data_IF_141162710409
#
_entry.id   IF_141162710409
#
_cell.length_a   1.000
_cell.length_b   1.000
_cell.length_c   1.000
_cell.angle_alpha   90.00
_cell.angle_beta   90.00
_cell.angle_gamma   90.00
#
_symmetry.space_group_name_H-M   'P 1'
#
loop_
_entity.id
_entity.type
_entity.pdbx_description
1 polymer ?
#
# COMPACT_ATOMS: atom_id res chain seq x y z
N UNK A 1 14.09 -13.60 -19.61
CA UNK A 1 12.48 -12.66 -19.67
C UNK A 1 13.21 -11.52 -19.42
N UNK A 2 13.37 -10.55 -20.31
CA UNK A 2 13.76 -9.32 -20.02
C UNK A 2 12.74 -8.15 -18.88
N UNK A 3 13.42 -8.37 -17.58
CA UNK A 3 13.32 -6.73 -16.76
C UNK A 3 13.09 -6.10 -17.50
N UNK A 4 11.47 -5.11 -18.46
CA UNK A 4 11.75 -3.85 -18.62
C UNK A 4 11.79 -3.19 -17.38
N UNK A 5 12.70 -2.25 -17.48
CA UNK A 5 13.24 -1.18 -16.48
C UNK A 5 12.26 -0.30 -16.61
N UNK A 6 11.37 -0.29 -16.07
CA UNK A 6 10.01 0.67 -15.91
C UNK A 6 10.47 1.88 -14.51
N UNK A 7 10.80 2.72 -15.31
CA UNK A 7 11.02 4.39 -14.92
C UNK A 7 9.92 4.62 -13.82
N UNK A 8 9.97 4.38 -12.42
CA UNK A 8 8.69 4.62 -11.51
C UNK A 8 9.15 5.88 -10.79
N UNK A 9 8.13 6.86 -10.55
CA UNK A 9 8.11 7.68 -10.01
C UNK A 9 7.70 7.61 -8.40
N UNK A 10 8.92 8.45 -7.46
CA UNK A 10 8.92 7.99 -6.10
C UNK A 10 8.44 9.33 -5.60
N UNK A 11 7.78 9.57 -4.24
CA UNK A 11 7.38 9.95 -3.48
C UNK A 11 7.95 9.83 -1.73
N UNK A 12 8.62 10.41 -1.55
CA UNK A 12 8.92 10.73 0.30
C UNK A 12 7.52 10.98 0.97
N UNK A 13 7.33 10.32 2.30
CA UNK A 13 5.93 9.96 2.70
C UNK A 13 6.25 8.98 4.15
N UNK A 14 5.18 9.34 4.82
CA UNK A 14 5.52 8.67 6.08
C UNK A 14 4.26 7.48 6.66
N UNK A 15 3.96 6.27 6.01
CA UNK A 15 3.13 5.13 6.10
C UNK A 15 3.86 4.25 7.19
N UNK A 16 2.44 3.71 7.89
CA UNK A 16 2.84 2.56 8.90
C UNK A 16 2.81 1.21 7.91
N UNK A 17 3.88 0.48 8.03
CA UNK A 17 3.94 -1.08 7.35
C UNK A 17 4.28 -2.11 9.22
N UNK A 18 3.82 -3.12 7.95
CA UNK A 18 4.27 -4.46 9.34
C UNK A 18 4.97 -5.59 7.90
N UNK A 19 6.45 -6.10 8.27
CA UNK A 19 6.71 -7.48 7.91
C UNK A 19 7.14 -8.16 8.80
N UNK A 20 7.63 -9.20 7.39
CA UNK A 20 8.60 -10.35 7.84
C UNK A 20 9.33 -11.07 7.46
N UNK A 21 10.48 -11.69 7.82
CA UNK A 21 11.24 -11.54 7.11
C UNK A 21 10.47 -13.62 6.41
N UNK A 22 10.53 -13.56 5.21
CA UNK A 22 10.52 -14.92 4.50
C UNK A 22 11.59 -15.63 3.19
N UNK A 23 11.48 -16.85 3.39
CA UNK A 23 12.45 -17.53 2.56
C UNK A 23 12.33 -17.34 0.86
N UNK A 24 10.89 -17.28 0.60
CA UNK A 24 10.35 -17.25 -0.33
C UNK A 24 9.72 -15.89 -1.28
N UNK A 25 11.64 -15.23 -2.00
CA UNK A 25 11.24 -14.36 -2.95
C UNK A 25 10.43 -14.16 -3.91
N UNK A 26 9.85 -15.33 -4.80
CA UNK A 26 8.58 -15.62 -6.14
C UNK A 26 7.32 -15.76 -5.15
N UNK A 27 7.11 -15.72 -3.85
CA UNK A 27 6.18 -15.57 -3.73
C UNK A 27 4.86 -15.16 -3.71
N UNK A 28 3.70 -15.80 -4.20
CA UNK A 28 2.24 -14.25 -3.65
C UNK A 28 2.24 -13.81 -1.98
N UNK A 29 2.37 -12.33 -1.77
CA UNK A 29 2.20 -11.84 -0.49
C UNK A 29 0.95 -12.99 0.12
N UNK A 30 1.10 -13.86 0.97
CA UNK A 30 -0.29 -13.89 1.71
C UNK A 30 -1.23 -12.88 2.15
N UNK A 31 -0.59 -11.91 2.86
CA UNK A 31 -1.97 -10.51 2.73
C UNK A 31 -2.24 -10.57 1.86
N UNK A 32 -3.22 -10.47 1.25
CA UNK A 32 -4.28 -10.09 0.02
C UNK A 32 -5.16 -8.93 0.25
N UNK A 33 -5.24 -7.47 -0.05
CA UNK A 33 -5.48 -6.42 0.33
C UNK A 33 -7.20 -7.04 -0.12
N UNK A 34 -7.85 -6.04 0.58
CA UNK A 34 -9.46 -6.76 0.86
C UNK A 34 -10.02 -6.88 -0.65
N UNK A 35 -10.57 -7.80 -0.83
CA UNK A 35 -11.24 -8.56 -2.20
C UNK A 35 -12.39 -8.44 -2.45
N UNK A 36 -13.44 -7.25 -1.50
CA UNK A 36 -14.38 -6.94 -1.36
C UNK A 36 -14.53 -4.89 -1.80
N UNK A 37 -13.08 -4.54 -1.93
CA UNK A 37 -12.48 -3.08 -2.53
C UNK A 37 -12.42 -3.27 -4.06
N UNK A 38 -12.11 -4.42 -4.64
CA UNK A 38 -12.16 -4.36 -6.06
C UNK A 38 -13.69 -4.46 -6.71
N UNK A 39 -15.01 -4.81 -6.01
CA UNK A 39 -16.25 -5.11 -6.49
C UNK A 39 -17.09 -3.93 -6.68
N UNK A 40 -16.24 -2.69 -7.20
CA UNK A 40 -16.89 -1.39 -7.68
C UNK A 40 -16.48 -0.71 -8.53
N UNK A 41 -16.90 -0.75 -9.74
CA UNK A 41 -17.33 0.55 -10.59
C UNK A 41 -18.36 -0.03 -11.36
N UNK A 42 -18.57 -1.44 -12.01
CA UNK A 42 -19.26 -1.94 -13.19
C UNK A 42 -20.75 -2.37 -12.51
N UNK A 43 -20.84 -3.04 -10.76
CA UNK A 43 -21.87 -3.32 -10.39
C UNK A 43 -22.75 -2.28 -10.07
N UNK A 44 -22.23 -1.34 -9.94
CA UNK A 44 -23.40 -0.13 -9.26
C UNK A 44 -23.43 0.56 -10.43
N UNK A 45 -22.49 0.82 -11.67
CA UNK A 45 -23.40 1.70 -13.07
C UNK A 45 -24.64 0.73 -13.36
N UNK A 46 -24.71 -0.68 -13.46
CA UNK A 46 -25.26 -1.59 -13.93
C UNK A 46 -26.55 -1.17 -12.86
N UNK A 47 -26.89 -0.51 -11.69
CA UNK A 47 -28.10 -0.39 -11.01
C UNK A 47 -28.97 0.99 -11.30
N UNK A 48 -27.94 1.60 -11.57
CA UNK A 48 -28.26 2.98 -11.96
C UNK A 48 -29.40 2.94 -13.32
N UNK A 49 -29.31 2.11 -14.18
CA UNK A 49 -30.22 1.48 -15.13
C UNK A 49 -31.37 0.74 -14.82
N UNK A 50 -31.98 0.53 -13.48
CA UNK A 50 -32.68 -0.36 -12.99
C UNK A 50 -34.16 0.57 -12.17
N UNK A 51 -34.55 0.33 -12.17
CA UNK A 51 -35.81 0.96 -11.83
C UNK A 51 -35.66 1.03 -10.02
N UNK A 52 -34.99 1.37 -9.25
CA UNK A 52 -34.63 0.74 -7.59
C UNK A 52 -34.27 2.01 -7.83
N UNK A 53 -34.84 2.80 -6.55
CA UNK A 53 -34.77 4.62 -6.05
C UNK A 53 -33.95 4.49 -5.63
N UNK A 54 -33.00 5.63 -6.13
CA UNK A 54 -31.59 6.13 -5.57
C UNK A 54 -31.27 5.88 -4.24
N UNK A 55 -32.24 6.30 -3.31
CA UNK A 55 -32.24 6.52 -1.90
C UNK A 55 -31.88 4.64 -1.15
N UNK A 56 -32.31 4.28 -2.35
CA UNK A 56 -31.99 2.86 -1.73
C UNK A 56 -30.36 2.09 -1.95
N UNK A 57 -30.58 2.54 -2.98
CA UNK A 57 -29.09 2.62 -3.95
C UNK A 57 -28.16 3.25 -2.99
N UNK A 58 -28.13 4.27 -2.45
CA UNK A 58 -27.61 5.51 -1.48
C UNK A 58 -27.24 4.52 -0.01
N UNK A 59 -28.23 4.26 0.69
CA UNK A 59 -28.47 3.54 1.33
C UNK A 59 -27.43 2.01 1.60
N UNK A 60 -27.95 1.17 0.89
CA UNK A 60 -26.86 -0.06 0.38
C UNK A 60 -25.16 0.11 -0.12
N UNK A 61 -25.05 1.20 -0.75
CA UNK A 61 -23.57 2.15 -0.71
C UNK A 61 -22.89 1.72 0.46
N UNK A 62 -23.96 2.90 1.70
CA UNK A 62 -23.55 3.27 3.06
C UNK A 62 -23.08 1.64 3.90
N UNK A 63 -24.18 0.93 3.47
CA UNK A 63 -24.00 -0.33 4.06
C UNK A 63 -22.69 -1.17 4.10
N UNK A 64 -22.38 -1.01 2.53
CA UNK A 64 -21.07 -1.68 1.84
C UNK A 64 -19.67 -1.18 2.59
N UNK A 65 -20.18 0.13 2.76
CA UNK A 65 -18.27 1.38 2.80
C UNK A 65 -18.87 0.51 4.60
N UNK A 66 -19.86 0.31 5.31
CA UNK A 66 -19.68 -0.12 6.81
C UNK A 66 -19.21 -1.71 7.45
N UNK A 67 -19.52 -2.21 6.33
CA UNK A 67 -19.13 -3.52 6.53
C UNK A 67 -17.83 -3.84 5.63
N UNK A 68 -17.01 -3.05 4.92
CA UNK A 68 -16.18 -2.92 4.53
C UNK A 68 -14.72 -2.57 5.37
N UNK A 69 -15.50 -1.75 6.51
CA UNK A 69 -15.11 -0.75 7.76
C UNK A 69 -14.70 -1.95 8.76
N UNK A 70 -15.55 -2.63 8.87
CA UNK A 70 -15.91 -3.99 10.19
C UNK A 70 -14.67 -5.09 9.95
N UNK A 71 -14.58 -5.88 8.38
CA UNK A 71 -13.74 -6.55 7.79
C UNK A 71 -12.38 -6.32 7.99
N UNK A 72 -12.10 -4.87 7.62
CA UNK A 72 -10.59 -4.14 8.05
C UNK A 72 -10.41 -4.03 9.10
N UNK A 73 -11.59 -4.11 9.96
CA UNK A 73 -10.68 -3.57 11.55
C UNK A 73 -10.83 -5.50 12.30
N UNK A 74 -11.17 -5.77 11.62
CA UNK A 74 -11.38 -7.66 12.07
C UNK A 74 -10.05 -8.01 11.46
N UNK A 75 -9.36 -7.87 10.37
CA UNK A 75 -8.01 -8.39 9.75
C UNK A 75 -6.90 -7.37 10.35
N UNK A 76 -7.07 -6.10 10.81
CA UNK A 76 -5.68 -5.21 11.90
C UNK A 76 -5.13 -6.15 12.61
N UNK A 77 -6.29 -6.97 13.23
CA UNK A 77 -5.60 -7.94 14.32
C UNK A 77 -4.58 -8.79 13.66
N UNK A 78 -5.29 -9.33 12.87
CA UNK A 78 -4.31 -10.50 12.47
C UNK A 78 -3.32 -10.31 11.46
N UNK A 79 -3.25 -8.97 11.08
CA UNK A 79 -2.00 -8.27 10.31
C UNK A 79 -0.94 -8.02 11.35
N UNK A 80 -0.42 -8.10 12.31
CA UNK A 80 0.31 -7.76 13.28
C UNK A 80 1.26 -9.24 13.45
N UNK A 81 0.10 -10.57 13.90
CA UNK A 81 0.28 -11.88 14.16
C UNK A 81 0.90 -12.37 13.01
N UNK A 82 0.71 -12.14 11.74
CA UNK A 82 1.08 -12.67 10.57
C UNK A 82 3.21 -11.77 10.18
N UNK A 83 2.74 -10.97 10.88
CA UNK A 83 4.06 -9.97 10.59
C UNK A 83 4.43 -8.65 11.67
N UNK A 84 5.38 -9.34 12.60
CA UNK A 84 5.31 -9.20 13.53
C UNK A 84 6.60 -7.57 13.89
N UNK A 85 7.18 -7.10 12.75
CA UNK A 85 8.12 -6.37 12.05
C UNK A 85 7.22 -5.18 11.92
N UNK A 86 7.40 -3.89 13.05
CA UNK A 86 6.33 -3.29 12.38
C UNK A 86 7.78 -1.68 12.13
N UNK A 87 7.14 -1.07 10.68
CA UNK A 87 7.99 -0.46 10.18
C UNK A 87 7.48 0.96 9.45
N UNK A 88 8.14 1.78 9.38
CA UNK A 88 7.84 3.05 8.83
C UNK A 88 8.70 3.11 7.42
N UNK A 89 7.41 3.29 6.11
CA UNK A 89 8.08 3.67 5.15
C UNK A 89 8.07 4.85 4.83
N UNK A 90 9.86 5.39 4.34
CA UNK A 90 10.13 7.16 4.09
C UNK A 90 9.38 7.18 2.89
N UNK A 91 9.91 6.14 1.80
CA UNK A 91 9.75 6.66 0.55
C UNK A 91 9.05 5.59 -0.32
N UNK A 92 7.82 5.41 -1.25
CA UNK A 92 8.10 4.48 -2.26
C UNK A 92 7.34 5.03 -3.50
N UNK A 93 7.70 3.73 -4.44
CA UNK A 93 7.81 3.76 -5.65
C UNK A 93 6.91 2.53 -6.42
N UNK A 94 6.64 2.54 -7.52
CA UNK A 94 5.99 1.34 -8.01
C UNK A 94 7.18 0.32 -8.21
N UNK A 95 8.33 0.40 -7.84
CA UNK A 95 9.30 -0.49 -8.21
C UNK A 95 10.01 -0.79 -6.78
N UNK A 96 9.40 -0.48 -5.36
CA UNK A 96 10.23 -0.20 -4.39
C UNK A 96 10.41 0.81 -3.20
N UNK A 97 10.51 0.72 -2.12
CA UNK A 97 10.38 1.88 -0.71
C UNK A 97 11.55 1.27 -0.41
N UNK A 98 11.43 2.82 0.57
CA UNK A 98 12.78 2.53 1.62
C UNK A 98 11.86 2.42 2.98
N UNK A 99 12.35 1.77 4.00
CA UNK A 99 11.55 2.00 5.30
C UNK A 99 12.83 2.14 6.91
N UNK A 100 12.57 2.36 7.91
CA UNK A 100 12.66 2.52 9.26
C UNK A 100 12.05 1.21 10.04
N UNK A 101 12.88 0.98 10.64
CA UNK A 101 12.56 -0.22 11.94
C UNK A 101 13.70 -0.75 12.39
N UNK A 102 13.15 -1.04 14.10
CA UNK A 102 13.90 -1.33 15.25
C UNK A 102 14.14 -2.21 14.99
N UNK A 103 14.13 -3.33 14.01
CA UNK A 103 14.70 -4.87 13.24
C UNK A 103 15.88 -4.24 12.60
N UNK A 104 16.81 -5.37 12.76
CA UNK A 104 17.95 -5.28 11.87
C UNK A 104 18.10 -6.13 10.57
N UNK A 105 18.08 -5.70 9.15
CA UNK A 105 18.38 -7.10 8.55
C UNK A 105 19.33 -6.96 8.09
N UNK A 106 19.81 -8.16 6.95
CA UNK A 106 20.93 -8.34 6.01
C UNK A 106 20.47 -7.67 4.79
N UNK A 107 21.40 -7.54 3.79
CA UNK A 107 21.31 -7.47 2.23
C UNK A 107 21.04 -8.78 1.94
N UNK A 108 20.00 -9.16 0.97
CA UNK A 108 19.46 -10.07 -0.03
C UNK A 108 18.66 -10.52 1.02
N UNK A 109 18.41 -10.26 2.33
CA UNK A 109 17.04 -10.52 3.10
C UNK A 109 16.10 -10.15 2.18
N UNK A 110 15.10 -11.43 2.01
CA UNK A 110 13.65 -10.90 1.48
C UNK A 110 12.81 -10.88 2.17
N UNK A 111 11.69 -9.68 2.85
CA UNK A 111 11.04 -9.55 2.94
C UNK A 111 9.42 -9.03 2.78
N UNK A 112 8.11 -9.34 3.16
CA UNK A 112 7.35 -9.26 3.15
C UNK A 112 6.61 -8.46 4.25
N UNK A 113 5.60 -7.79 3.62
CA UNK A 113 5.48 -6.28 4.04
C UNK A 113 3.78 -6.52 3.96
N UNK A 114 3.03 -5.96 4.33
CA UNK A 114 2.00 -5.50 4.63
C UNK A 114 2.31 -3.50 4.89
N UNK A 115 1.52 -3.01 3.62
CA UNK A 115 1.85 -1.62 3.41
C UNK A 115 0.69 -1.04 3.88
N UNK A 116 0.27 -0.13 5.01
CA UNK A 116 -1.00 1.22 5.08
C UNK A 116 -0.97 2.17 4.13
N UNK A 117 -1.57 1.89 2.85
CA UNK A 117 -1.57 3.60 2.06
C UNK A 117 -2.50 4.50 2.35
N UNK A 118 -3.57 3.96 3.57
CA UNK A 118 -4.65 5.21 3.77
C UNK A 118 -5.38 4.25 4.98
N UNK A 119 -5.67 5.03 5.81
CA UNK A 119 -5.95 4.70 7.15
C UNK A 119 -7.82 4.97 6.54
N UNK A 120 -8.59 6.05 6.32
CA UNK A 120 -9.62 6.39 6.00
C UNK A 120 -10.16 6.68 4.39
N UNK A 121 -10.77 5.53 3.93
CA UNK A 121 -10.78 3.92 3.79
C UNK A 121 -9.64 3.31 4.03
N UNK A 122 -9.96 2.40 4.61
CA UNK A 122 -8.35 1.83 5.18
C UNK A 122 -7.88 0.60 3.93
N UNK A 123 -6.86 1.36 3.39
CA UNK A 123 -6.42 0.70 2.01
C UNK A 123 -5.08 -0.03 2.56
N UNK A 124 -5.01 -1.05 2.54
CA UNK A 124 -3.43 -2.38 2.74
C UNK A 124 -3.53 -3.19 1.50
N UNK A 125 -1.65 -3.00 0.82
CA UNK A 125 -1.47 -3.66 0.12
C UNK A 125 -0.72 -5.12 0.46
N UNK A 126 -0.29 -6.01 0.05
CA UNK A 126 0.70 -6.33 0.28
C UNK A 126 2.03 -7.28 -0.81
N UNK A 127 3.36 -7.02 -0.39
CA UNK A 127 4.12 -7.02 -1.03
C UNK A 127 5.58 -7.79 -0.98
N UNK A 128 6.04 -8.58 -1.65
CA UNK A 128 7.88 -9.00 -1.67
C UNK A 128 8.48 -8.32 -2.08
N UNK A 129 10.16 -7.84 -1.31
CA UNK A 129 11.25 -7.63 -1.57
C UNK A 129 11.96 -7.94 -1.30
N UNK A 130 13.33 -7.75 -1.85
CA UNK A 130 15.03 -8.12 -1.02
C UNK A 130 15.41 -6.71 -0.93
N UNK A 131 15.88 -6.73 0.14
CA UNK A 131 16.85 -5.59 0.57
C UNK A 131 18.06 -5.32 -0.26
N UNK A 132 17.91 -4.44 -1.04
CA UNK A 132 19.32 -4.42 -1.62
C UNK A 132 20.37 -3.90 -0.77
N UNK A 133 19.82 -2.61 -0.24
CA UNK A 133 21.22 -2.39 0.61
C UNK A 133 20.52 -1.25 1.48
N UNK A 134 21.51 -1.21 2.86
CA UNK A 134 21.25 0.35 3.86
C UNK A 134 21.65 1.38 3.64
N UNK A 135 20.83 2.36 4.03
CA UNK A 135 21.04 3.34 3.94
C UNK A 135 21.28 4.35 5.52
N UNK A 136 21.70 5.45 5.72
CA UNK A 136 21.75 5.94 6.29
C UNK A 136 21.03 7.69 6.70
N UNK A 137 20.21 8.01 6.73
CA UNK A 137 19.30 9.41 6.87
C UNK A 137 19.10 10.11 8.09
N UNK A 138 19.83 11.04 8.28
CA UNK A 138 20.25 11.51 9.77
C UNK A 138 20.59 10.49 11.12
N UNK A 139 21.83 9.99 10.82
CA UNK A 139 21.89 8.65 11.69
C UNK A 139 20.91 7.34 11.72
N UNK A 140 19.68 7.71 11.53
CA UNK A 140 19.09 6.28 10.93
C UNK A 140 19.17 5.70 10.26
N UNK A 141 19.31 4.49 10.30
CA UNK A 141 19.20 2.99 9.39
C UNK A 141 17.88 3.14 8.76
N UNK A 142 18.61 2.99 7.53
CA UNK A 142 17.11 3.15 6.29
C UNK A 142 17.50 2.01 5.15
N UNK A 143 16.42 1.05 5.53
CA UNK A 143 16.55 0.08 4.41
C UNK A 143 16.05 0.83 3.05
N UNK A 144 16.19 -0.27 1.93
CA UNK A 144 15.80 -0.12 0.88
C UNK A 144 15.45 -1.67 -0.17
N UNK A 145 14.35 -1.15 -0.24
CA UNK A 145 13.64 -2.76 -0.44
C UNK A 145 13.49 -2.69 -2.20
N UNK A 146 13.67 -3.34 -3.11
CA UNK A 146 13.06 -3.61 -4.42
C UNK A 146 12.16 -4.78 -3.98
N UNK A 147 11.01 -4.38 -5.08
CA UNK A 147 10.13 -5.13 -5.36
C UNK A 147 10.43 -6.58 -6.47
N UNK A 148 10.43 -7.92 -5.38
CA UNK A 148 10.24 -9.24 -6.03
C UNK A 148 9.16 -9.75 -6.81
N UNK A 149 8.15 -9.27 -5.71
CA UNK A 149 7.21 -10.21 -6.53
C UNK A 149 5.36 -8.91 -5.30
N UNK A 150 4.72 -8.47 -6.25
CA UNK A 150 3.65 -7.91 -6.24
C UNK A 150 2.22 -7.80 -7.19
N UNK A 151 1.55 -8.36 -7.09
CA UNK A 151 -0.22 -8.66 -7.64
C UNK A 151 0.04 -7.28 -8.44
N UNK A 152 -0.59 -7.11 -9.66
CA UNK A 152 -0.46 -6.04 -10.43
C UNK A 152 -1.79 -4.95 -10.05
N UNK A 153 -2.59 -5.34 -9.42
CA UNK A 153 -3.69 -4.42 -8.85
C UNK A 153 -3.30 -3.65 -7.19
N UNK A 154 -2.40 -4.81 -6.46
CA UNK A 154 -1.47 -3.81 -5.40
C UNK A 154 -0.31 -2.93 -5.69
N UNK A 155 0.27 -3.25 -6.92
CA UNK A 155 1.32 -2.75 -7.66
C UNK A 155 0.37 -1.00 -8.15
N UNK A 156 -0.62 -1.22 -9.04
CA UNK A 156 -1.30 -0.26 -9.33
C UNK A 156 -2.09 0.79 -8.18
N UNK A 157 -2.13 -0.04 -7.25
CA UNK A 157 -2.62 0.70 -5.77
C UNK A 157 -1.31 1.72 -5.20
N UNK A 158 -0.38 1.20 -5.15
CA UNK A 158 1.26 2.02 -5.15
C UNK A 158 1.15 2.86 -6.13
N UNK A 159 0.75 2.71 -7.15
CA UNK A 159 1.37 3.85 -8.37
C UNK A 159 0.20 5.09 -8.05
N UNK A 160 -1.17 4.44 -7.84
CA UNK A 160 -2.14 5.70 -7.88
C UNK A 160 -1.81 6.79 -6.25
N UNK A 161 -1.18 5.72 -5.29
CA UNK A 161 -0.52 6.45 -3.95
C UNK A 161 0.31 7.31 -4.17
N UNK A 162 1.65 7.22 -5.33
CA UNK A 162 2.04 7.95 -5.42
C UNK A 162 2.13 8.82 -5.88
N UNK A 163 1.37 8.93 -6.94
CA UNK A 163 0.75 10.52 -8.10
C UNK A 163 -0.45 11.13 -7.04
N UNK A 164 -1.05 10.68 -6.64
CA UNK A 164 -1.63 11.24 -5.23
C UNK A 164 -0.96 12.13 -4.14
N UNK A 165 0.32 11.51 -3.69
CA UNK A 165 1.04 12.47 -2.75
C UNK A 165 1.66 13.35 -3.60
N UNK A 166 2.34 12.95 -4.48
CA UNK A 166 2.93 14.17 -5.38
C UNK A 166 2.03 15.25 -5.66
N UNK A 167 0.75 14.92 -5.88
CA UNK A 167 -0.27 16.36 -6.72
C UNK A 167 -0.31 17.02 -5.53
N UNK A 168 -0.77 16.46 -4.16
CA UNK A 168 -0.83 17.12 -2.72
C UNK A 168 0.40 18.21 -2.50
N UNK A 169 1.75 17.71 -2.67
CA UNK A 169 3.66 18.16 -2.54
C UNK A 169 3.18 19.32 -3.31
N UNK A 170 2.45 19.16 -4.75
CA UNK A 170 2.73 20.48 -5.45
C UNK A 170 1.64 21.60 -5.49
N UNK A 171 0.69 20.76 -4.50
CA UNK A 171 -0.17 21.86 -4.14
C UNK A 171 0.15 22.75 -2.88
N UNK A 172 0.30 22.16 -1.92
CA UNK A 172 1.42 22.87 -1.00
C UNK A 172 2.35 23.21 -1.15
N UNK A 173 3.39 22.91 -2.00
CA UNK A 173 4.38 24.06 -2.24
C UNK A 173 4.10 25.63 -2.86
N UNK A 174 2.89 25.58 -3.78
CA UNK A 174 2.71 26.85 -4.13
C UNK A 174 1.81 27.36 -3.11
N UNK A 175 1.05 27.25 -2.13
CA UNK A 175 0.58 28.15 -0.92
C UNK A 175 2.03 28.63 -0.04
N UNK A 176 2.87 28.29 -0.13
CA UNK A 176 4.58 28.79 0.32
C UNK A 176 4.74 29.79 -0.08
N UNK A 177 5.11 29.73 -1.37
CA UNK A 177 5.59 30.85 -2.21
C UNK A 177 4.96 32.10 -2.26
N UNK A 178 3.64 32.00 -2.16
CA UNK A 178 2.55 32.86 -2.65
C UNK A 178 2.38 33.99 -1.34
N UNK A 179 3.05 33.60 -0.14
CA UNK A 179 3.80 34.81 1.28
C UNK A 179 5.01 35.74 1.55
#
# INVERSE_FOLDING_TARGET
>A
MGSQDRNYSRVSTRIKAYARVTPFADAKPIFTGCFACDMDDQTTKNLYGSHVPRELIAFLKGMDEKLNMILSLLNQGNIQDDFPIAAEVVEISGAGLQFISDEAFNVDDVVEMALILSQFPLKVVGIVGQIHRRTKVKNIPVWVVEFTSVRDIDREKIVQFVFQEQREQIRGNRSETDK
#
